data_IF_210327571417
#
_entry.id   IF_210327571417
#
_cell.length_a   1.000
_cell.length_b   1.000
_cell.length_c   1.000
_cell.angle_alpha   90.00
_cell.angle_beta   90.00
_cell.angle_gamma   90.00
#
_symmetry.space_group_name_H-M   'P 1'
#
loop_
_entity.id
_entity.type
_entity.pdbx_description
1 polymer ?
#
# COMPACT_ATOMS: atom_id res chain seq x y z
N UNK A 1 -16.46 -58.41 35.88
CA UNK A 1 -15.82 -57.03 35.29
C UNK A 1 -15.59 -56.87 34.32
N UNK A 2 -16.18 -55.97 34.31
CA UNK A 2 -16.64 -55.61 32.35
C UNK A 2 -15.57 -54.39 32.33
N UNK A 3 -14.44 -54.31 31.54
CA UNK A 3 -13.35 -53.52 30.73
C UNK A 3 -14.22 -52.61 29.80
N UNK A 4 -13.82 -51.28 30.34
CA UNK A 4 -14.59 -50.55 29.40
C UNK A 4 -13.45 -49.54 28.80
N UNK A 5 -13.31 -50.49 27.59
CA UNK A 5 -12.23 -49.69 26.58
C UNK A 5 -12.39 -47.94 26.64
N UNK A 6 -12.05 -47.09 26.77
CA UNK A 6 -12.53 -45.70 26.17
C UNK A 6 -11.69 -45.65 25.22
N UNK A 7 -12.06 -45.55 24.40
CA UNK A 7 -11.50 -45.01 22.52
C UNK A 7 -11.57 -43.99 22.73
N UNK A 8 -10.54 -43.23 23.10
CA UNK A 8 -10.66 -41.82 22.63
C UNK A 8 -10.25 -41.73 21.18
N UNK A 9 -11.20 -41.38 20.58
CA UNK A 9 -10.71 -41.02 18.86
C UNK A 9 -10.73 -39.64 19.21
N UNK A 10 -9.12 -39.43 18.81
CA UNK A 10 -8.78 -38.06 18.48
C UNK A 10 -9.41 -37.55 17.37
N UNK A 11 -10.01 -36.66 17.64
CA UNK A 11 -10.47 -35.96 16.44
C UNK A 11 -9.07 -35.26 15.74
N UNK A 12 -8.20 -35.48 15.23
CA UNK A 12 -7.05 -35.05 14.34
C UNK A 12 -7.93 -34.00 13.21
N UNK A 13 -8.51 -32.49 13.69
CA UNK A 13 -9.10 -32.15 12.68
C UNK A 13 -8.22 -31.72 11.79
N UNK A 14 -7.65 -32.37 10.85
CA UNK A 14 -6.45 -31.71 9.64
C UNK A 14 -7.53 -30.53 9.64
N UNK A 15 -6.78 -29.10 10.32
CA UNK A 15 -6.85 -28.08 9.36
C UNK A 15 -6.00 -28.05 8.04
N UNK A 16 -6.55 -27.95 7.09
CA UNK A 16 -6.42 -28.27 5.75
C UNK A 16 -6.02 -27.00 5.76
N UNK A 17 -4.46 -26.18 5.96
CA UNK A 17 -4.76 -24.53 5.41
C UNK A 17 -4.72 -24.87 3.34
N UNK A 18 -6.17 -24.49 3.61
CA UNK A 18 -6.38 -24.30 2.25
C UNK A 18 -6.05 -23.07 1.67
N UNK A 19 -5.29 -22.84 0.82
CA UNK A 19 -4.20 -21.89 0.60
C UNK A 19 -5.06 -20.57 0.51
N UNK A 20 -5.65 -19.76 1.68
CA UNK A 20 -6.14 -18.55 1.77
C UNK A 20 -6.19 -17.80 0.10
N UNK A 21 -7.18 -17.90 -0.15
CA UNK A 21 -7.51 -17.06 -1.48
C UNK A 21 -7.43 -15.65 -0.80
N UNK A 22 -6.76 -14.77 -0.97
CA UNK A 22 -6.77 -13.28 -0.55
C UNK A 22 -8.11 -12.76 -1.15
N UNK A 23 -8.75 -12.41 -0.45
CA UNK A 23 -9.43 -11.26 -1.14
C UNK A 23 -9.09 -10.06 -0.90
N UNK A 24 -9.06 -9.06 -2.49
CA UNK A 24 -8.64 -8.39 -2.51
C UNK A 24 -9.11 -6.96 -2.12
N UNK A 25 -8.91 -5.87 -1.15
CA UNK A 25 -9.58 -4.98 -0.83
C UNK A 25 -10.90 -4.09 -1.76
N UNK A 26 -11.67 -3.61 -1.65
CA UNK A 26 -12.95 -2.98 -1.97
C UNK A 26 -12.87 -1.59 -1.92
N UNK A 27 -11.98 -1.14 -0.68
CA UNK A 27 -11.78 0.22 -0.64
C UNK A 27 -9.97 0.25 -0.54
N UNK A 28 -9.37 1.69 -0.88
CA UNK A 28 -8.28 2.10 -0.19
C UNK A 28 -7.80 1.69 1.35
N UNK A 29 -6.89 1.09 1.88
CA UNK A 29 -6.45 0.72 2.73
C UNK A 29 -5.05 1.79 3.24
N UNK A 30 -4.88 2.43 4.24
CA UNK A 30 -3.71 3.54 4.38
C UNK A 30 -3.47 2.75 5.74
N UNK A 31 -2.13 2.51 6.17
CA UNK A 31 -1.72 1.96 7.41
C UNK A 31 -0.26 2.67 7.52
N UNK A 32 -0.34 3.67 8.61
CA UNK A 32 0.89 3.98 8.84
C UNK A 32 1.59 3.02 9.70
N UNK A 33 2.90 3.02 9.14
CA UNK A 33 3.74 1.79 9.80
C UNK A 33 5.28 2.84 10.73
N UNK A 34 5.63 3.87 9.90
CA UNK A 34 6.00 5.15 10.77
C UNK A 34 5.59 6.12 10.68
N UNK A 35 5.89 6.97 11.69
CA UNK A 35 5.35 8.07 12.27
C UNK A 35 6.56 9.28 12.84
N UNK A 36 7.19 10.18 12.21
CA UNK A 36 8.18 10.84 13.01
C UNK A 36 7.51 11.65 14.10
N UNK A 37 8.74 11.79 14.73
CA UNK A 37 8.17 12.68 16.42
C UNK A 37 7.18 14.35 15.69
N UNK A 38 8.32 14.84 15.03
CA UNK A 38 7.79 16.57 14.69
C UNK A 38 7.34 16.31 13.18
N UNK A 39 5.79 15.83 13.17
CA UNK A 39 5.25 16.00 11.56
C UNK A 39 4.43 17.69 11.85
N UNK A 40 5.74 18.57 11.68
CA UNK A 40 4.76 19.80 10.99
C UNK A 40 4.03 20.30 9.93
N UNK A 41 4.93 19.47 9.02
CA UNK A 41 3.90 20.16 7.78
C UNK A 41 4.00 18.60 6.99
N UNK A 42 2.56 18.81 6.59
CA UNK A 42 2.14 17.52 5.83
C UNK A 42 1.62 17.96 4.36
N UNK A 43 2.06 16.74 3.81
CA UNK A 43 1.90 16.51 2.18
C UNK A 43 0.44 17.08 1.95
N UNK A 44 -0.35 17.97 1.04
CA UNK A 44 -1.59 18.20 0.65
C UNK A 44 -1.43 18.22 -0.85
N UNK A 45 -2.62 18.23 -1.59
CA UNK A 45 -3.11 18.32 -2.75
C UNK A 45 -2.04 19.65 -3.24
N UNK A 46 -1.39 19.10 -4.45
CA UNK A 46 -0.31 20.58 -5.57
C UNK A 46 1.05 20.55 -4.71
N UNK A 47 1.51 20.02 -3.55
CA UNK A 47 2.56 19.84 -3.08
C UNK A 47 3.09 18.91 -4.04
N UNK A 48 4.62 19.36 -4.46
CA UNK A 48 5.69 18.62 -4.86
C UNK A 48 6.42 17.93 -4.05
N UNK A 49 6.32 16.23 -4.36
CA UNK A 49 7.13 15.74 -3.03
C UNK A 49 7.63 14.77 -3.97
N UNK A 50 8.80 13.96 -2.70
CA UNK A 50 9.51 12.73 -3.32
C UNK A 50 9.24 12.02 -2.58
N UNK A 51 9.26 10.69 -3.32
CA UNK A 51 8.67 9.29 -2.38
C UNK A 51 9.73 8.11 -2.58
N UNK A 52 10.25 7.55 -2.03
CA UNK A 52 10.97 6.11 -2.11
C UNK A 52 9.39 5.02 -2.04
N UNK A 53 9.68 4.10 -2.57
CA UNK A 53 8.39 3.44 -2.80
C UNK A 53 9.00 1.72 -3.03
N UNK A 54 8.04 0.93 -2.97
CA UNK A 54 8.02 -0.44 -3.62
C UNK A 54 6.65 -1.27 -3.74
N UNK A 55 6.60 -1.68 -5.41
CA UNK A 55 4.99 -1.76 -5.04
C UNK A 55 5.25 -3.34 -5.27
N UNK A 56 3.96 -4.33 -5.15
CA UNK A 56 3.86 -5.40 -5.08
C UNK A 56 2.48 -6.18 -5.26
N UNK A 57 2.48 -7.11 -5.81
CA UNK A 57 1.09 -7.43 -6.84
C UNK A 57 0.09 -7.99 -5.10
N UNK A 58 -1.19 -7.89 -4.71
CA UNK A 58 -1.57 -7.86 -3.84
C UNK A 58 -1.91 -9.37 -3.64
N UNK A 59 -2.18 -9.74 -5.10
CA UNK A 59 -2.20 -11.53 -4.96
C UNK A 59 -0.49 -12.66 -4.86
N UNK A 60 0.00 -11.93 -5.20
CA UNK A 60 0.84 -13.21 -4.88
C UNK A 60 2.44 -12.55 -4.48
N UNK A 61 2.22 -11.19 -3.78
CA UNK A 61 3.28 -10.30 -3.25
C UNK A 61 4.88 -10.52 -4.62
N UNK A 62 4.64 -10.32 -5.40
CA UNK A 62 5.89 -10.17 -6.94
C UNK A 62 5.31 -8.76 -6.53
N UNK A 63 7.14 -8.21 -6.40
CA UNK A 63 7.41 -7.18 -6.89
C UNK A 63 7.66 -6.36 -8.12
N UNK A 64 6.95 -5.44 -8.56
CA UNK A 64 6.86 -4.69 -9.89
C UNK A 64 7.31 -3.59 -10.10
N UNK A 65 7.83 -3.03 -9.64
CA UNK A 65 8.84 -1.80 -9.21
C UNK A 65 9.41 -1.30 -7.88
N UNK A 66 10.27 -0.75 -8.23
CA UNK A 66 10.80 0.24 -6.89
C UNK A 66 11.98 0.69 -6.90
N UNK A 67 11.46 2.36 -6.42
CA UNK A 67 12.58 3.24 -6.51
C UNK A 67 13.81 3.18 -5.70
N UNK A 68 13.80 2.25 -5.04
CA UNK A 68 15.07 1.79 -4.37
C UNK A 68 15.67 0.37 -5.63
N UNK A 69 15.57 0.52 -6.30
CA UNK A 69 16.17 -0.31 -7.43
C UNK A 69 17.07 0.74 -8.50
N UNK A 70 16.19 1.94 -8.64
CA UNK A 70 16.57 3.32 -9.37
C UNK A 70 17.65 4.11 -8.58
N UNK A 71 17.98 3.85 -6.93
CA UNK A 71 18.63 4.21 -6.65
C UNK A 71 18.08 5.81 -6.22
N UNK A 72 16.96 5.85 -6.32
CA UNK A 72 16.30 8.10 -6.13
C UNK A 72 14.65 7.70 -6.32
N UNK A 73 14.96 8.56 -5.29
CA UNK A 73 13.12 8.70 -5.00
C UNK A 73 12.65 9.33 -6.16
N UNK A 74 11.04 9.24 -6.12
CA UNK A 74 10.12 9.10 -7.48
C UNK A 74 9.35 10.71 -6.70
N UNK A 75 9.86 11.78 -7.92
CA UNK A 75 9.33 13.35 -7.63
C UNK A 75 7.94 13.17 -8.26
N UNK A 76 6.85 13.86 -7.38
CA UNK A 76 5.41 14.07 -8.01
C UNK A 76 4.80 15.18 -7.58
N UNK A 77 3.97 15.60 -8.38
CA UNK A 77 2.67 16.62 -7.62
C UNK A 77 1.46 15.81 -7.25
N UNK A 78 1.55 16.43 -6.15
CA UNK A 78 -0.03 15.10 -5.03
C UNK A 78 -1.38 15.80 -5.72
N UNK A 79 -1.96 14.96 -5.83
CA UNK A 79 -3.52 15.41 -6.01
C UNK A 79 -3.91 15.57 -7.42
N UNK A 80 -2.83 15.58 -8.21
CA UNK A 80 -3.03 16.01 -9.94
C UNK A 80 -3.75 15.49 -10.77
N UNK A 81 -3.94 14.05 -10.37
CA UNK A 81 -3.89 13.03 -11.63
C UNK A 81 -2.37 12.68 -12.28
N UNK A 82 -1.33 13.04 -12.12
CA UNK A 82 -0.21 12.69 -12.35
C UNK A 82 0.26 11.08 -11.76
N UNK A 83 -0.58 10.45 -11.27
CA UNK A 83 -0.12 9.16 -11.00
C UNK A 83 -1.50 8.47 -10.00
N UNK A 84 -1.26 6.98 -9.76
CA UNK A 84 -2.63 7.00 -9.71
C UNK A 84 -3.40 7.16 -8.83
N UNK A 85 -5.01 6.97 -9.12
CA UNK A 85 -5.74 7.60 -8.19
C UNK A 85 -5.38 7.19 -6.32
N UNK A 86 -5.05 6.05 -5.98
CA UNK A 86 -4.71 5.01 -4.75
C UNK A 86 -3.36 6.13 -4.28
N UNK A 87 -2.58 6.84 -5.04
CA UNK A 87 -1.46 7.03 -4.42
C UNK A 87 -2.27 8.54 -4.06
N UNK A 88 -2.95 9.18 -5.29
CA UNK A 88 -3.53 11.06 -4.85
C UNK A 88 -4.17 11.14 -3.38
N UNK A 89 -4.44 10.11 -3.15
CA UNK A 89 -5.40 9.68 -2.07
C UNK A 89 -4.81 9.32 -0.93
N UNK A 90 -4.28 8.41 -1.06
CA UNK A 90 -3.40 7.35 -0.37
C UNK A 90 -1.63 8.33 0.78
N UNK A 91 -1.50 9.40 -0.08
CA UNK A 91 -0.37 10.01 0.14
C UNK A 91 -0.72 11.52 0.79
N UNK A 92 -2.18 12.07 1.23
CA UNK A 92 -2.37 13.04 1.66
C UNK A 92 -2.15 13.08 3.01
N UNK A 93 -1.45 14.28 3.32
CA UNK A 93 -1.53 14.44 5.07
C UNK A 93 0.09 13.71 5.96
N UNK A 94 0.80 12.77 4.42
CA UNK A 94 2.05 12.83 4.88
C UNK A 94 3.28 13.78 5.59
N UNK A 95 3.52 13.38 6.52
CA UNK A 95 4.85 14.27 6.93
C UNK A 95 6.23 13.02 6.20
N UNK A 96 7.31 14.18 6.11
CA UNK A 96 8.21 13.89 5.76
C UNK A 96 9.17 13.01 6.94
N UNK A 97 9.84 11.52 6.19
CA UNK A 97 10.21 10.65 7.35
C UNK A 97 8.92 9.52 7.29
N UNK A 98 7.89 10.09 7.45
CA UNK A 98 6.32 9.20 7.54
C UNK A 98 6.62 8.16 6.46
N UNK A 99 6.48 6.84 6.93
CA UNK A 99 6.28 5.56 5.93
C UNK A 99 4.65 5.46 6.34
N UNK A 100 4.23 4.62 5.01
CA UNK A 100 3.27 4.08 4.62
C UNK A 100 3.00 2.92 3.76
N UNK A 101 1.86 2.13 3.97
CA UNK A 101 1.60 1.12 3.88
C UNK A 101 0.66 0.90 2.85
N UNK A 102 0.15 1.41 1.45
CA UNK A 102 -1.16 1.48 0.96
C UNK A 102 -1.38 0.12 0.15
N UNK A 103 -3.05 -0.20 0.57
CA UNK A 103 -3.52 -1.66 -0.25
C UNK A 103 -4.41 -1.08 -1.04
N UNK A 104 -4.41 -0.91 -2.46
CA UNK A 104 -4.97 -0.08 -3.35
C UNK A 104 -6.10 -1.14 -4.40
N UNK A 105 -7.35 -1.03 -4.30
CA UNK A 105 -7.99 -1.67 -5.45
C UNK A 105 -7.85 -1.69 -6.52
N UNK A 106 -7.74 -2.05 -7.50
CA UNK A 106 -8.14 -2.32 -9.08
C UNK A 106 -7.96 -1.01 -9.35
N UNK A 107 -9.76 -0.57 -9.01
CA UNK A 107 -10.50 0.98 -9.75
C UNK A 107 -9.35 1.70 -9.31
N UNK A 108 -8.72 2.02 -8.37
CA UNK A 108 -7.94 3.14 -8.22
C UNK A 108 -6.60 2.94 -7.95
N UNK A 109 -6.08 1.96 -9.19
CA UNK A 109 -4.87 1.58 -9.65
C UNK A 109 -4.78 1.64 -11.57
N UNK A 110 -4.58 0.45 -11.74
CA UNK A 110 -4.71 0.48 -13.40
C UNK A 110 -5.85 -0.13 -14.01
N UNK A 111 -6.50 -1.19 -13.08
CA UNK A 111 -8.61 -0.97 -13.51
C UNK A 111 -8.08 -2.04 -14.61
N UNK A 112 -9.32 -2.11 -15.51
CA UNK A 112 -9.22 -3.92 -16.06
C UNK A 112 -8.29 -3.81 -17.40
N UNK A 113 -6.82 -2.58 -17.62
CA UNK A 113 -6.62 -2.46 -18.82
C UNK A 113 -4.86 -3.33 -17.98
N UNK A 114 -4.97 -2.89 -16.98
CA UNK A 114 -3.34 -3.46 -16.09
C UNK A 114 -2.39 -2.13 -16.79
N UNK A 115 -0.91 -3.01 -16.41
CA UNK A 115 0.19 -2.55 -17.10
C UNK A 115 0.92 -3.01 -17.89
N UNK A 116 1.01 -2.65 -18.90
CA UNK A 116 1.99 -3.97 -19.74
C UNK A 116 1.91 -5.19 -19.44
N UNK A 117 2.92 -5.87 -18.98
CA UNK A 117 2.96 -7.46 -19.08
C UNK A 117 3.34 -7.72 -17.29
N UNK A 118 3.39 -6.45 -16.62
CA UNK A 118 3.89 -6.40 -15.37
C UNK A 118 2.52 -6.74 -14.51
N UNK A 119 1.67 -6.35 -14.11
CA UNK A 119 0.54 -5.76 -13.97
C UNK A 119 -0.97 -5.94 -14.80
N UNK A 120 -1.14 -7.35 -14.43
CA UNK A 120 -2.69 -8.02 -15.09
C UNK A 120 -3.74 -7.00 -14.89
N UNK A 121 -4.29 -7.34 -15.46
CA UNK A 121 -6.12 -6.52 -15.56
C UNK A 121 -6.19 -7.30 -14.25
N UNK A 122 -7.31 -6.02 -13.59
CA UNK A 122 -7.79 -5.95 -12.56
C UNK A 122 -7.24 -6.58 -11.24
N UNK A 123 -5.82 -6.10 -11.10
CA UNK A 123 -4.94 -6.22 -10.08
C UNK A 123 -4.97 -4.93 -8.75
N UNK A 124 -5.25 -5.70 -7.65
CA UNK A 124 -4.99 -5.19 -6.30
C UNK A 124 -3.86 -4.65 -6.06
N UNK A 125 -2.82 -3.72 -5.85
CA UNK A 125 -1.35 -3.41 -5.46
C UNK A 125 -1.43 -3.26 -4.59
N UNK A 126 0.19 -3.50 -3.47
CA UNK A 126 0.48 -3.08 -2.50
C UNK A 126 1.54 -2.11 -2.16
N UNK A 127 1.86 -1.04 -1.56
CA UNK A 127 2.97 0.07 -1.76
C UNK A 127 3.20 0.07 -0.16
N UNK A 128 4.44 -0.09 -0.27
CA UNK A 128 5.15 0.32 0.61
C UNK A 128 6.07 1.88 0.19
N UNK A 129 5.33 3.07 1.26
CA UNK A 129 5.97 4.49 0.27
C UNK A 129 6.74 5.09 1.87
N UNK A 130 7.69 5.85 1.33
CA UNK A 130 8.74 6.66 2.27
C UNK A 130 8.85 8.06 1.66
N UNK A 131 8.02 9.37 2.26
CA UNK A 131 7.90 10.77 2.01
C UNK A 131 9.44 11.32 2.28
N UNK A 132 10.32 11.61 1.33
CA UNK A 132 11.72 11.84 1.53
C UNK A 132 11.72 13.29 1.66
N UNK A 133 10.98 13.90 0.51
CA UNK A 133 11.14 15.50 0.50
C UNK A 133 9.95 15.88 0.71
N UNK A 134 9.59 17.03 1.23
CA UNK A 134 8.05 17.72 0.81
C UNK A 134 8.48 19.27 0.61
N UNK A 135 7.96 19.88 -0.59
CA UNK A 135 8.51 20.74 -1.42
C UNK A 135 6.94 21.69 -1.49
N UNK A 136 6.63 22.56 -0.55
CA UNK A 136 5.27 23.08 -0.57
C UNK A 136 4.92 24.16 -1.76
N UNK A 137 4.34 24.28 -1.94
CA UNK A 137 3.93 25.33 -3.40
C UNK A 137 4.27 26.57 -2.77
N UNK A 138 3.19 26.60 -1.48
CA UNK A 138 3.31 28.19 -0.70
C UNK A 138 2.33 28.83 -0.82
N UNK A 139 1.13 28.63 -1.61
CA UNK A 139 0.12 29.06 -1.84
C UNK A 139 -0.91 29.51 -0.65
N UNK A 140 -1.01 28.11 0.35
CA UNK A 140 -2.18 27.58 1.11
C UNK A 140 -1.40 27.99 2.02
N UNK A 141 -0.45 28.48 2.66
CA UNK A 141 0.11 27.52 3.98
C UNK A 141 -0.06 29.29 4.56
N UNK A 142 0.55 29.98 3.58
CA UNK A 142 1.07 31.79 4.27
C UNK A 142 -0.56 32.47 4.52
N UNK A 143 -1.45 32.16 3.78
CA UNK A 143 -2.73 32.65 4.25
C UNK A 143 -3.36 32.16 5.57
N UNK A 144 -2.95 30.95 6.13
CA UNK A 144 -3.23 30.17 7.48
C UNK A 144 -2.40 30.89 8.23
#
# INVERSE_FOLDING_TARGET
MKLFAWISAALFATVALADEVKTPPTELQIETTYLPDNCVTKAQTGDRIKVHYTGTLFSNGNKFDSSLDRGQPLPLTLGIGQVIQGWDKGLQGMCVKEKRTLTIPSDLAYGSRGFGSIIPANSALVFTVELVDLESTGKTREEL
#
